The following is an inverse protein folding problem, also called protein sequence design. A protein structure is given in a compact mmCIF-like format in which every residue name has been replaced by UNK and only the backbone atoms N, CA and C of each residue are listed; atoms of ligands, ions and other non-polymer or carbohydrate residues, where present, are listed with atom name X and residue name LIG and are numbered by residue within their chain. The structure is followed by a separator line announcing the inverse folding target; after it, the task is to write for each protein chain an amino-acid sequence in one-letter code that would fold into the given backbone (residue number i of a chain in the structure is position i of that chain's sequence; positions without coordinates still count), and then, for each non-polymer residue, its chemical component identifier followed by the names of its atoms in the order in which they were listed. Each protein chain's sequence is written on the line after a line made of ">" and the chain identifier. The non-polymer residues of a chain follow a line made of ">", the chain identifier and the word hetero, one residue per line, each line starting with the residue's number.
data_IF_349817805071
#
_entry.id   IF_349817805071
#
_cell.length_a   1.000
_cell.length_b   1.000
_cell.length_c   1.000
_cell.angle_alpha   90.00
_cell.angle_beta   90.00
_cell.angle_gamma   90.00
#
_symmetry.space_group_name_H-M   'P 1'
#
loop_
_entity.id
_entity.type
_entity.pdbx_description
1 polymer ?
#
# COMPACT_ATOMS: atom_id res chain seq x y z
N UNK A 1 20.88 5.09 -12.83
CA UNK A 1 19.99 5.87 -12.24
C UNK A 1 19.14 4.92 -11.64
N UNK A 2 18.82 4.74 -10.00
CA UNK A 2 18.34 4.15 -9.23
C UNK A 2 17.03 4.08 -9.98
N UNK A 3 16.57 2.38 -9.92
CA UNK A 3 15.12 2.01 -9.89
C UNK A 3 14.24 1.48 -8.55
N UNK A 4 12.88 1.78 -9.08
CA UNK A 4 12.48 0.80 -7.57
C UNK A 4 12.74 -0.40 -7.31
N UNK A 5 13.09 -1.29 -8.07
CA UNK A 5 13.71 -2.34 -8.22
C UNK A 5 14.40 -2.56 -7.27
N UNK A 6 15.54 -1.85 -7.16
CA UNK A 6 16.61 -1.94 -6.49
C UNK A 6 16.30 -1.86 -4.90
N UNK A 7 15.14 -1.06 -4.83
CA UNK A 7 15.27 -0.44 -3.46
C UNK A 7 13.56 -0.98 -2.63
N UNK A 8 12.84 -1.48 -3.28
CA UNK A 8 11.49 -1.77 -2.92
C UNK A 8 11.32 -2.96 -2.54
N UNK A 9 10.80 -2.89 -1.07
CA UNK A 9 10.14 -3.97 -0.09
C UNK A 9 9.45 -5.58 -1.31
N UNK A 10 10.26 -6.37 -0.89
CA UNK A 10 9.75 -8.04 -1.10
C UNK A 10 9.15 -8.54 -0.35
N UNK A 11 9.30 -8.32 0.58
CA UNK A 11 8.33 -8.88 1.71
C UNK A 11 6.72 -8.32 1.69
N UNK A 12 6.11 -9.05 1.25
CA UNK A 12 4.76 -8.17 0.92
C UNK A 12 3.81 -7.89 1.63
N UNK A 13 3.35 -7.59 2.75
CA UNK A 13 2.11 -7.07 3.45
C UNK A 13 0.54 -7.13 2.77
N UNK A 14 0.41 -8.68 3.36
CA UNK A 14 -0.75 -8.72 2.36
C UNK A 14 -2.08 -9.12 3.25
N UNK A 15 -3.33 -8.68 3.09
CA UNK A 15 -4.73 -9.16 3.53
C UNK A 15 -5.65 -9.53 2.09
N UNK A 16 -6.39 -10.50 2.84
CA UNK A 16 -7.68 -10.79 2.03
C UNK A 16 -8.88 -9.54 1.74
N UNK A 17 -9.57 -9.76 0.56
CA UNK A 17 -10.67 -8.46 0.64
C UNK A 17 -11.77 -9.01 1.80
N UNK A 18 -11.94 -10.14 2.56
CA UNK A 18 -12.80 -10.41 3.35
C UNK A 18 -12.19 -9.77 4.46
N UNK A 19 -10.88 -9.49 5.03
CA UNK A 19 -10.80 -8.71 5.90
C UNK A 19 -10.95 -8.02 6.83
N UNK A 20 -11.40 -7.53 7.97
CA UNK A 20 -12.01 -6.97 8.64
C UNK A 20 -10.84 -5.26 8.68
N UNK A 21 -11.36 -4.54 9.29
CA UNK A 21 -10.15 -3.01 9.60
C UNK A 21 -9.28 -3.64 10.67
N UNK A 22 -9.51 -4.47 11.78
CA UNK A 22 -8.99 -4.65 12.85
C UNK A 22 -7.54 -5.68 12.46
N UNK A 23 -8.37 -6.69 11.42
CA UNK A 23 -7.19 -7.74 11.20
C UNK A 23 -6.01 -6.78 9.99
N UNK A 24 -6.73 -5.84 9.26
CA UNK A 24 -5.70 -5.01 8.41
C UNK A 24 -4.75 -4.46 9.62
N UNK A 25 -5.15 -3.64 10.32
CA UNK A 25 -4.46 -2.76 11.18
C UNK A 25 -3.12 -3.99 11.61
N UNK A 26 -3.75 -4.80 12.37
CA UNK A 26 -2.71 -6.14 12.87
C UNK A 26 -1.69 -6.27 12.00
N UNK A 27 -1.99 -6.93 11.10
CA UNK A 27 -1.08 -6.69 10.05
C UNK A 27 -0.29 -6.26 9.67
N UNK A 28 -0.56 -4.38 9.04
CA UNK A 28 0.39 -3.37 9.09
C UNK A 28 1.18 -3.29 10.42
N UNK A 29 0.24 -3.40 11.81
CA UNK A 29 1.56 -3.51 13.00
C UNK A 29 2.83 -4.34 12.81
N UNK A 30 2.22 -5.73 12.65
CA UNK A 30 3.34 -6.64 12.95
C UNK A 30 4.51 -6.52 11.82
N UNK A 31 4.22 -6.42 10.29
CA UNK A 31 4.97 -5.72 9.55
C UNK A 31 5.60 -4.26 9.51
N UNK A 32 5.23 -3.55 10.13
CA UNK A 32 5.94 -2.05 10.52
C UNK A 32 5.57 -1.61 9.29
N UNK A 33 4.37 -1.71 8.82
CA UNK A 33 4.26 -1.00 7.56
C UNK A 33 2.88 -0.35 7.46
N UNK A 34 2.96 0.66 6.81
CA UNK A 34 1.46 1.95 6.19
C UNK A 34 0.75 1.94 5.52
N UNK A 35 1.00 0.47 4.58
CA UNK A 35 -0.15 0.21 3.93
C UNK A 35 -0.48 -1.33 3.69
N UNK A 36 -1.59 -2.21 3.24
CA UNK A 36 -1.25 -3.41 3.07
C UNK A 36 -1.81 -3.60 1.64
N UNK A 37 -1.41 -4.69 0.93
CA UNK A 37 -1.91 -4.67 -0.50
C UNK A 37 -3.14 -5.63 0.07
N UNK A 38 -4.12 -5.49 -0.54
CA UNK A 38 -5.25 -6.71 -0.89
C UNK A 38 -5.56 -7.47 -2.16
N UNK A 39 -5.09 -8.54 -1.95
CA UNK A 39 -5.13 -9.58 -3.04
C UNK A 39 -6.32 -10.61 -3.03
N UNK A 40 -6.79 -11.13 -4.24
CA UNK A 40 -7.64 -11.94 -4.27
C UNK A 40 -7.28 -13.10 -5.11
N UNK A 41 -7.10 -14.39 -5.01
CA UNK A 41 -6.48 -15.25 -5.60
C UNK A 41 -5.03 -15.10 -6.43
N UNK A 42 -3.84 -13.91 -5.31
CA UNK A 42 -3.05 -13.27 -5.97
C UNK A 42 -2.95 -12.25 -7.03
N UNK A 43 -4.10 -11.49 -7.36
CA UNK A 43 -4.80 -10.59 -7.98
C UNK A 43 -4.95 -9.30 -6.76
N UNK A 44 -4.09 -8.15 -7.48
CA UNK A 44 -4.25 -7.06 -6.46
C UNK A 44 -5.66 -6.15 -6.97
N UNK A 45 -6.43 -6.52 -5.89
CA UNK A 45 -7.79 -6.09 -6.02
C UNK A 45 -7.61 -4.38 -5.02
N UNK A 46 -6.66 -4.26 -4.29
CA UNK A 46 -6.48 -2.89 -4.28
C UNK A 46 -5.60 -2.93 -3.21
N UNK A 47 -5.15 -1.54 -2.40
CA UNK A 47 -4.44 -1.05 -1.17
C UNK A 47 -5.43 -0.41 -0.17
N UNK A 48 -4.98 -0.67 1.13
CA UNK A 48 -6.08 -0.32 2.58
C UNK A 48 -4.25 0.61 3.17
N UNK A 49 -4.65 1.57 3.73
CA UNK A 49 -3.17 2.11 3.97
C UNK A 49 -3.61 2.95 5.83
N UNK A 50 -3.19 3.54 6.74
CA UNK A 50 -3.53 3.90 8.02
C UNK A 50 -4.69 5.10 7.28
N UNK A 51 -4.42 5.70 6.21
CA UNK A 51 -5.08 7.04 6.09
C UNK A 51 -6.96 6.21 5.95
N UNK A 52 -6.66 4.90 5.42
CA UNK A 52 -8.33 4.29 5.50
C UNK A 52 -8.78 4.27 6.76
N UNK A 53 -7.87 3.43 7.66
CA UNK A 53 -8.18 3.54 8.91
C UNK A 53 -8.80 4.36 9.85
N UNK A 54 -8.16 5.97 9.34
CA UNK A 54 -8.32 7.14 10.10
C UNK A 54 -9.54 7.20 9.39
N UNK A 55 -10.06 7.52 8.30
CA UNK A 55 -11.23 7.85 7.78
C UNK A 55 -12.38 6.53 7.94
N UNK A 56 -12.04 5.39 7.96
CA UNK A 56 -13.11 4.22 8.80
C UNK A 56 -13.40 4.80 10.21
N UNK A 57 -12.43 5.31 10.58
CA UNK A 57 -12.97 5.74 12.29
C UNK A 57 -14.06 6.75 12.42
N UNK A 58 -13.51 7.94 11.71
CA UNK A 58 -14.47 8.82 11.35
C UNK A 58 -15.57 8.79 10.88
N UNK A 59 -15.51 7.97 9.88
CA UNK A 59 -17.43 8.07 9.58
C UNK A 59 -18.08 7.00 10.11
N UNK A 60 -17.37 5.82 10.85
CA UNK A 60 -18.46 5.14 11.92
C UNK A 60 -19.03 5.33 13.40
N UNK A 61 -20.23 4.79 13.18
CA UNK A 61 -21.01 5.56 14.82
C UNK A 61 -20.15 4.99 15.75
N UNK A 62 -19.67 4.35 15.56
CA UNK A 62 -18.36 3.42 16.89
C UNK A 62 -17.02 2.96 16.61
N UNK A 63 -16.68 2.83 17.18
CA UNK A 63 -15.21 2.33 17.40
C UNK A 63 -15.21 0.96 17.25
N UNK A 64 -16.48 -0.03 17.98
CA UNK A 64 -16.67 -0.88 17.86
C UNK A 64 -17.30 -1.62 16.38
N UNK A 65 -17.84 -0.83 15.69
CA UNK A 65 -18.49 -0.85 14.37
C UNK A 65 -17.57 -0.86 13.41
N UNK A 66 -16.46 0.40 13.52
CA UNK A 66 -15.39 0.27 12.45
C UNK A 66 -14.49 -0.79 12.93
N UNK A 67 -14.24 -1.59 13.69
CA UNK A 67 -13.26 -2.78 14.04
C UNK A 67 -13.24 -4.01 13.52
N UNK A 68 -15.05 -3.84 13.13
CA UNK A 68 -15.66 -5.08 12.28
C UNK A 68 -15.76 -4.71 10.68
N UNK A 69 -16.04 -3.47 10.68
CA UNK A 69 -16.11 -3.20 9.36
C UNK A 69 -15.12 -3.83 8.29
N UNK A 70 -16.01 -4.41 7.32
CA UNK A 70 -14.76 -4.85 6.00
C UNK A 70 -13.82 -4.08 5.64
N UNK A 71 -12.15 -4.41 5.40
CA UNK A 71 -11.32 -3.50 4.42
C UNK A 71 -11.58 -3.74 3.31
N UNK A 72 -12.26 -3.95 2.57
CA UNK A 72 -12.95 -3.96 1.10
C UNK A 72 -13.76 -2.32 0.79
N UNK A 73 -14.37 -2.01 2.01
CA UNK A 73 -15.18 -1.04 1.89
C UNK A 73 -14.53 0.21 2.08
N UNK A 74 -13.09 0.35 2.47
CA UNK A 74 -12.18 1.16 2.82
C UNK A 74 -11.06 1.55 1.48
N UNK A 75 -11.09 0.41 0.74
CA UNK A 75 -9.88 0.07 -0.05
C UNK A 75 -9.46 1.03 -0.86
N UNK A 76 -8.32 1.47 -1.47
CA UNK A 76 -8.77 1.88 -2.60
C UNK A 76 -8.55 1.17 -3.99
N UNK A 77 -8.95 1.11 -5.03
CA UNK A 77 -9.33 -0.17 -5.96
C UNK A 77 -8.58 0.32 -6.72
N UNK A 78 -7.93 -0.87 -7.54
CA UNK A 78 -6.99 -0.50 -8.94
C UNK A 78 -6.35 0.67 -8.51
N UNK A 79 -5.52 0.78 -7.79
CA UNK A 79 -4.38 1.49 -7.17
C UNK A 79 -3.23 1.80 -8.31
N UNK A 80 -2.99 3.05 -8.80
CA UNK A 80 -2.10 3.21 -9.54
C UNK A 80 -0.36 2.12 -9.27
N UNK A 81 0.19 1.75 -10.54
CA UNK A 81 1.07 0.54 -10.22
C UNK A 81 2.63 0.95 -10.73
N UNK A 82 3.43 0.35 -10.65
CA UNK A 82 4.69 0.99 -11.30
C UNK A 82 5.62 -0.60 -11.90
N UNK A 83 6.51 -0.49 -12.13
CA UNK A 83 7.71 -1.52 -12.80
C UNK A 83 8.61 -1.13 -12.31
N UNK A 84 9.08 -2.18 -11.99
CA UNK A 84 10.41 -2.41 -11.30
C UNK A 84 11.50 -1.49 -12.09
N UNK A 85 11.55 -1.40 -12.98
CA UNK A 85 12.40 -0.49 -13.70
C UNK A 85 12.09 0.90 -13.97
N UNK A 86 10.88 1.70 -13.25
CA UNK A 86 11.03 2.87 -13.13
C UNK A 86 11.90 3.28 -12.11
N UNK A 87 12.09 4.48 -12.25
CA UNK A 87 12.85 5.13 -12.13
C UNK A 87 13.30 5.92 -10.25
N UNK A 88 13.26 6.02 -9.67
CA UNK A 88 13.00 6.69 -8.30
C UNK A 88 12.42 8.09 -8.15
N UNK A 89 13.08 8.82 -9.34
CA UNK A 89 12.80 10.41 -9.64
C UNK A 89 11.03 10.24 -10.03
N UNK A 90 11.22 9.29 -10.90
CA UNK A 90 9.71 9.04 -11.82
C UNK A 90 8.78 8.55 -10.95
N UNK A 91 9.09 7.80 -10.12
CA UNK A 91 8.08 7.04 -9.11
C UNK A 91 7.55 7.84 -7.89
N UNK A 92 8.86 9.03 -6.96
CA UNK A 92 8.49 10.47 -6.87
C UNK A 92 7.36 11.25 -7.33
N UNK A 93 7.72 12.03 -8.25
CA UNK A 93 6.81 12.78 -9.28
C UNK A 93 5.42 12.13 -9.00
N UNK A 94 5.07 10.78 -9.53
CA UNK A 94 3.77 9.96 -9.40
C UNK A 94 3.18 10.09 -7.97
N UNK A 95 3.72 10.19 -6.93
CA UNK A 95 3.38 9.68 -5.91
C UNK A 95 2.65 11.41 -5.66
N UNK A 96 3.61 12.50 -5.60
CA UNK A 96 3.75 13.72 -5.44
C UNK A 96 2.01 13.78 -6.37
N UNK A 97 1.99 13.99 -7.66
CA UNK A 97 1.08 14.37 -8.53
C UNK A 97 -0.31 13.56 -8.02
N UNK A 98 -0.04 12.53 -7.60
CA UNK A 98 -1.45 11.80 -7.11
C UNK A 98 -1.53 12.03 -6.01
N UNK A 99 -1.02 12.61 -5.38
CA UNK A 99 -1.32 12.43 -3.74
C UNK A 99 -1.54 11.29 -3.25
N UNK A 100 -0.62 10.24 -3.11
CA UNK A 100 -0.62 9.13 -2.55
C UNK A 100 0.72 9.13 -2.39
N UNK A 101 1.24 7.63 -1.17
CA UNK A 101 2.62 7.52 -0.71
C UNK A 101 2.83 6.49 -0.69
N UNK A 102 2.01 5.55 -1.45
CA UNK A 102 2.39 4.16 -1.71
C UNK A 102 2.48 3.55 -3.05
N UNK A 103 3.09 2.85 -3.67
CA UNK A 103 2.95 2.42 -5.00
C UNK A 103 2.91 0.81 -5.18
N UNK A 104 2.46 -0.16 -5.23
CA UNK A 104 2.64 -1.55 -5.86
C UNK A 104 3.20 -1.64 -6.72
N UNK A 105 4.60 -2.42 -6.46
CA UNK A 105 5.40 -2.85 -7.99
C UNK A 105 5.09 -4.12 -8.58
N UNK A 106 4.69 -4.13 -10.01
CA UNK A 106 4.10 -5.30 -11.06
C UNK A 106 4.81 -5.73 -11.89
N UNK A 107 4.95 -6.66 -12.04
CA UNK A 107 5.56 -7.54 -13.24
C UNK A 107 4.56 -8.00 -13.70
N UNK A 108 4.19 -7.97 -15.32
CA UNK A 108 2.76 -7.89 -15.41
C UNK A 108 1.83 -7.94 -14.80
N UNK A 109 0.67 -9.20 -14.26
CA UNK A 109 -0.39 -8.96 -13.36
C UNK A 109 0.36 -9.40 -12.19
N UNK A 110 1.74 -9.86 -12.17
CA UNK A 110 2.68 -10.36 -10.83
C UNK A 110 2.41 -9.01 -9.76
N UNK A 111 2.27 -8.64 -8.31
CA UNK A 111 3.02 -8.02 -8.07
C UNK A 111 4.18 -8.45 -6.85
N UNK A 112 4.95 -7.84 -7.13
CA UNK A 112 6.42 -8.09 -6.83
C UNK A 112 7.41 -7.11 -5.72
N UNK A 113 6.54 -6.21 -5.24
CA UNK A 113 7.29 -5.46 -4.27
C UNK A 113 6.19 -4.60 -4.35
N UNK A 114 6.60 -3.47 -2.85
CA UNK A 114 6.09 -2.39 -2.59
C UNK A 114 7.10 -0.91 -2.56
N UNK A 115 6.79 0.38 -2.88
CA UNK A 115 7.54 1.69 -2.54
C UNK A 115 6.85 2.36 -2.12
N UNK A 116 7.37 2.54 -0.74
CA UNK A 116 6.72 3.76 0.02
C UNK A 116 7.67 4.97 -0.45
N UNK A 117 6.36 6.33 -0.09
CA UNK A 117 7.42 7.37 -0.10
C UNK A 117 8.42 7.67 0.52
N UNK A 118 8.75 7.14 1.78
CA UNK A 118 9.37 6.72 2.30
C UNK A 118 10.79 6.45 1.79
N UNK A 119 10.46 5.26 1.64
CA UNK A 119 11.62 4.57 0.81
C UNK A 119 12.11 5.53 -0.24
N UNK A 120 11.47 6.14 -0.68
CA UNK A 120 12.33 7.21 -2.02
C UNK A 120 13.42 8.16 -1.82
N UNK A 121 12.13 8.66 -0.36
CA UNK A 121 13.29 9.81 0.22
C UNK A 121 14.33 9.10 0.79
N UNK A 122 14.67 8.01 1.59
CA UNK A 122 16.02 7.39 2.20
C UNK A 122 16.82 7.27 1.04
N UNK A 123 16.89 6.27 0.01
CA UNK A 123 17.56 6.51 -1.61
C UNK A 123 17.82 7.53 -2.12
N UNK A 124 16.89 8.71 -2.40
CA UNK A 124 17.21 9.79 -2.56
C UNK A 124 18.73 10.66 -1.68
N UNK A 125 18.25 10.26 -0.11
CA UNK A 125 19.59 10.71 0.54
C UNK A 125 20.62 10.12 0.54
N UNK A 126 20.38 8.79 0.20
CA UNK A 126 21.87 8.11 0.25
C UNK A 126 22.81 7.95 -0.91
N UNK A 127 22.07 8.79 -2.33
CA UNK A 127 22.89 9.19 -3.29
C UNK A 127 24.36 9.83 -2.88
#
# INVERSE_FOLDING_TARGET
>A
MTTVGQIMSTELVTVDPSANLMEAARVMSAGGAGSVLVLQDAALVGIFTERDILRALGYSSSADLARVSPASKWITRDPVTIGAETTVAEALNRMLFGGFRHLPVMDGDAVVGMVSMRDLARSIAEQ
#
